data_IF_119890169384
#
_entry.id   IF_119890169384
#
_cell.length_a   1.000
_cell.length_b   1.000
_cell.length_c   1.000
_cell.angle_alpha   90.00
_cell.angle_beta   90.00
_cell.angle_gamma   90.00
#
_symmetry.space_group_name_H-M   'P 1'
#
loop_
_entity.id
_entity.type
_entity.pdbx_description
1 polymer ?
#
# COMPACT_ATOMS: atom_id res chain seq x y z
N UNK A 1 6.04 36.51 15.78
CA UNK A 1 7.12 37.92 16.40
C UNK A 1 6.17 38.53 17.89
N UNK A 2 6.47 38.71 18.99
CA UNK A 2 5.75 40.01 19.91
C UNK A 2 6.39 41.33 18.95
N UNK A 3 5.49 42.28 18.74
CA UNK A 3 5.46 43.36 17.83
C UNK A 3 5.85 44.57 18.74
N UNK A 4 6.08 44.18 20.16
CA UNK A 4 5.66 45.31 21.42
C UNK A 4 6.94 45.51 22.11
N UNK A 5 7.72 46.54 22.39
CA UNK A 5 8.78 46.46 23.01
C UNK A 5 8.45 46.17 24.47
N UNK A 6 7.64 46.45 24.75
CA UNK A 6 7.15 46.35 26.53
C UNK A 6 7.00 44.84 27.04
N UNK A 7 6.90 43.89 25.00
CA UNK A 7 6.32 42.32 25.76
C UNK A 7 8.17 41.55 25.25
N UNK A 8 9.27 42.30 24.94
CA UNK A 8 10.54 41.67 24.29
C UNK A 8 11.15 41.65 23.45
N UNK A 9 10.16 41.76 22.78
CA UNK A 9 9.97 41.36 20.62
C UNK A 9 10.57 40.08 20.59
N UNK A 10 10.14 38.93 21.52
CA UNK A 10 10.47 37.72 21.00
C UNK A 10 9.95 36.99 19.81
N UNK A 11 11.39 36.21 19.26
CA UNK A 11 11.12 35.34 18.10
C UNK A 11 10.64 33.97 18.71
N UNK A 12 9.45 33.07 18.51
CA UNK A 12 8.82 32.50 18.34
C UNK A 12 8.86 31.18 16.97
N UNK A 13 9.48 30.10 16.96
CA UNK A 13 9.70 29.35 15.84
C UNK A 13 8.36 28.33 15.65
N UNK A 14 7.60 27.97 14.97
CA UNK A 14 6.81 26.83 15.10
C UNK A 14 6.88 26.17 13.72
N UNK A 15 7.19 24.79 14.42
CA UNK A 15 7.18 23.88 13.28
C UNK A 15 5.93 23.14 13.29
N UNK A 16 4.84 23.16 11.99
CA UNK A 16 3.77 22.57 11.65
C UNK A 16 4.09 21.02 10.93
N UNK A 17 3.58 19.85 11.43
CA UNK A 17 3.03 18.56 10.89
C UNK A 17 1.86 17.87 11.04
N UNK A 18 1.52 17.59 9.68
CA UNK A 18 0.17 17.15 9.95
C UNK A 18 0.01 15.27 9.63
N UNK A 19 1.05 14.90 9.59
CA UNK A 19 0.90 13.26 10.17
C UNK A 19 1.92 13.34 10.42
N UNK A 20 2.14 11.73 10.98
CA UNK A 20 2.82 10.96 12.14
C UNK A 20 4.13 10.26 11.07
N UNK A 21 3.87 10.15 10.06
CA UNK A 21 5.04 9.77 9.42
C UNK A 21 5.97 10.63 9.20
N UNK A 22 5.79 12.03 8.80
CA UNK A 22 6.26 12.96 8.40
C UNK A 22 7.09 13.85 9.89
N UNK A 23 6.74 13.97 10.92
CA UNK A 23 6.93 14.03 12.60
C UNK A 23 8.10 13.01 12.63
N UNK A 24 7.86 11.60 12.25
CA UNK A 24 8.50 10.18 12.79
C UNK A 24 10.15 10.39 12.30
N UNK A 25 10.03 10.85 10.76
CA UNK A 25 10.95 11.16 10.10
C UNK A 25 12.12 12.36 10.43
N UNK A 26 11.35 13.42 10.57
CA UNK A 26 12.06 14.58 11.24
C UNK A 26 12.80 14.35 12.40
N UNK A 27 12.04 13.27 13.73
CA UNK A 27 12.81 13.23 15.04
C UNK A 27 13.96 11.90 14.59
N UNK A 28 14.20 11.51 13.40
CA UNK A 28 15.60 10.66 12.80
C UNK A 28 16.59 11.79 12.24
N UNK A 29 16.52 12.47 12.37
CA UNK A 29 17.27 14.00 11.65
C UNK A 29 16.79 15.20 12.35
N UNK A 30 17.59 15.59 13.68
CA UNK A 30 17.24 16.57 14.44
C UNK A 30 17.96 17.49 14.04
N UNK A 31 19.50 17.70 13.35
CA UNK A 31 20.29 18.57 12.96
C UNK A 31 19.44 19.21 11.84
N UNK A 32 18.37 19.00 10.99
CA UNK A 32 17.89 20.32 10.46
C UNK A 32 17.08 21.23 10.85
N UNK A 33 16.53 21.21 12.49
CA UNK A 33 16.06 22.50 12.97
C UNK A 33 16.96 23.00 13.56
N UNK A 34 17.88 22.60 14.01
CA UNK A 34 19.16 23.44 14.81
C UNK A 34 18.97 25.06 14.57
N UNK A 35 19.11 24.72 12.55
CA UNK A 35 19.53 25.76 11.82
C UNK A 35 18.76 27.50 12.27
N UNK A 36 17.69 26.55 12.32
CA UNK A 36 16.25 28.05 12.57
C UNK A 36 16.36 27.73 14.26
N UNK A 37 15.86 26.90 14.66
CA UNK A 37 15.74 26.84 16.46
C UNK A 37 16.76 27.62 17.04
N UNK A 38 18.24 27.87 16.77
CA UNK A 38 19.33 28.59 17.10
C UNK A 38 18.93 30.12 17.57
N UNK A 39 18.02 30.42 17.09
CA UNK A 39 18.04 32.05 16.57
C UNK A 39 16.48 32.42 17.51
N UNK A 40 16.05 31.25 18.31
CA UNK A 40 14.45 31.33 18.67
C UNK A 40 14.56 31.65 20.60
N UNK A 41 13.44 32.74 20.70
CA UNK A 41 13.02 32.59 22.50
C UNK A 41 12.28 31.44 22.98
N UNK A 42 11.83 30.73 21.94
CA UNK A 42 10.97 29.50 22.09
C UNK A 42 10.48 28.93 21.05
N UNK A 43 10.73 27.70 20.89
CA UNK A 43 10.17 26.70 19.52
C UNK A 43 9.11 25.85 19.72
N UNK A 44 8.03 25.66 18.79
CA UNK A 44 7.40 24.76 19.05
C UNK A 44 6.60 24.25 18.03
N UNK A 45 6.76 22.37 18.42
CA UNK A 45 6.06 21.38 17.52
C UNK A 45 4.65 22.23 17.70
N UNK A 46 3.71 22.47 16.29
CA UNK A 46 2.79 22.17 15.89
C UNK A 46 1.69 21.52 14.76
N UNK A 47 0.98 20.56 15.93
CA UNK A 47 0.24 19.18 15.50
C UNK A 47 -1.13 19.13 14.81
N UNK A 48 -1.66 18.36 13.45
CA UNK A 48 -3.25 19.06 13.13
C UNK A 48 -3.72 17.80 13.83
N UNK A 49 -3.98 17.70 14.65
CA UNK A 49 -4.51 16.36 15.18
C UNK A 49 -3.99 15.66 16.50
N UNK A 50 -4.85 14.75 16.91
CA UNK A 50 -4.53 13.30 17.71
C UNK A 50 -3.22 12.39 17.19
N UNK A 51 -2.68 11.84 18.16
CA UNK A 51 -1.67 10.87 17.76
C UNK A 51 -0.85 11.43 16.59
N UNK A 52 -0.59 12.56 15.92
CA UNK A 52 0.87 12.76 15.42
C UNK A 52 1.99 13.08 15.74
N UNK A 53 1.90 13.02 17.52
CA UNK A 53 3.45 13.27 18.58
C UNK A 53 2.60 12.68 19.49
N UNK A 54 4.00 12.26 19.90
CA UNK A 54 3.29 11.45 21.56
C UNK A 54 4.45 12.42 22.27
N UNK A 55 4.33 12.86 23.85
CA UNK A 55 4.77 13.61 24.56
C UNK A 55 6.58 13.44 24.73
N UNK A 56 6.69 11.92 25.08
CA UNK A 56 7.88 11.40 24.81
C UNK A 56 9.10 11.62 24.14
N UNK A 57 8.11 11.25 22.70
CA UNK A 57 9.48 12.14 21.24
C UNK A 57 9.59 13.82 21.10
N UNK A 58 8.60 14.44 22.13
CA UNK A 58 9.62 16.11 21.92
C UNK A 58 10.41 16.30 22.67
N UNK A 59 11.60 16.78 21.53
CA UNK A 59 12.59 16.82 22.50
C UNK A 59 12.56 17.95 23.50
N UNK A 60 13.23 17.78 24.78
CA UNK A 60 13.56 18.41 25.84
C UNK A 60 13.78 20.03 25.73
N UNK A 61 13.88 21.04 24.70
CA UNK A 61 13.81 22.04 24.38
C UNK A 61 12.62 22.99 23.61
N UNK A 62 11.81 21.83 23.25
CA UNK A 62 10.96 22.54 22.28
C UNK A 62 9.41 22.39 23.53
N UNK A 63 8.36 22.75 23.11
CA UNK A 63 7.04 22.99 23.14
C UNK A 63 6.20 22.40 22.42
N UNK A 64 5.11 22.12 22.28
CA UNK A 64 4.14 21.31 21.69
C UNK A 64 3.10 21.79 21.88
N UNK A 65 2.33 22.05 20.62
CA UNK A 65 0.72 22.57 20.63
C UNK A 65 -0.07 21.62 19.72
N UNK A 66 -0.83 21.70 19.66
CA UNK A 66 -1.80 20.76 18.90
C UNK A 66 -3.49 21.53 18.77
N UNK A 67 -3.60 21.16 17.25
CA UNK A 67 -4.45 21.77 16.52
C UNK A 67 -5.87 21.23 16.69
N UNK A 68 -7.20 21.17 17.24
CA UNK A 68 -8.20 20.08 17.42
C UNK A 68 -9.33 21.18 17.10
N UNK A 69 -10.00 20.77 15.98
CA UNK A 69 -11.19 21.90 15.32
C UNK A 69 -10.77 23.22 15.43
N UNK A 70 -11.14 23.87 15.38
CA UNK A 70 -10.33 25.23 14.94
C UNK A 70 -9.78 26.37 16.49
N UNK A 71 -9.36 25.07 17.59
CA UNK A 71 -8.96 25.63 18.95
C UNK A 71 -6.97 25.15 18.74
N UNK A 72 -6.61 25.64 19.01
CA UNK A 72 -4.85 25.54 19.50
C UNK A 72 -5.09 24.81 21.03
N UNK A 73 -3.96 23.95 21.39
CA UNK A 73 -4.58 23.26 23.02
C UNK A 73 -2.55 23.10 23.18
N UNK A 74 -2.29 23.73 24.04
CA UNK A 74 -0.67 23.33 24.49
C UNK A 74 -0.80 21.98 24.91
N UNK A 75 -0.02 21.06 24.91
CA UNK A 75 0.67 19.80 25.58
C UNK A 75 1.64 19.74 26.18
N UNK A 76 2.59 20.80 25.63
CA UNK A 76 4.10 20.76 26.48
C UNK A 76 4.44 22.22 26.30
N UNK A 77 4.59 23.14 27.36
CA UNK A 77 4.55 24.25 27.52
C UNK A 77 6.19 24.22 26.40
N UNK A 78 6.61 25.56 26.21
CA UNK A 78 7.95 25.45 25.44
C UNK A 78 8.86 26.49 26.42
N UNK A 79 10.25 25.96 26.72
CA UNK A 79 11.01 26.33 27.60
C UNK A 79 11.26 27.91 26.99
N UNK A 80 11.74 28.58 27.97
CA UNK A 80 12.41 30.12 27.36
C UNK A 80 13.81 29.14 27.17
N UNK A 81 14.43 30.08 25.65
CA UNK A 81 15.73 29.71 25.17
C UNK A 81 16.48 30.97 25.50
N UNK A 82 18.12 30.41 25.42
CA UNK A 82 19.12 31.32 25.11
C UNK A 82 19.21 31.85 23.32
N UNK A 83 18.71 32.67 22.78
CA UNK A 83 19.06 32.84 20.93
C UNK A 83 20.41 33.40 21.16
N UNK A 84 20.78 32.62 19.86
CA UNK A 84 21.85 33.47 18.80
C UNK A 84 21.51 34.61 18.43
N UNK A 85 22.65 36.08 18.45
CA UNK A 85 22.01 36.71 17.24
C UNK A 85 22.05 36.26 15.86
N UNK A 86 21.26 37.28 15.31
CA UNK A 86 20.36 37.33 14.19
C UNK A 86 21.32 37.71 13.31
N UNK A 87 21.48 36.41 12.39
CA UNK A 87 22.85 36.85 11.01
C UNK A 87 22.31 37.65 10.66
N UNK A 88 23.28 38.29 9.37
CA UNK A 88 22.66 39.32 8.38
C UNK A 88 22.16 38.93 7.37
N UNK A 89 22.69 37.39 7.15
CA UNK A 89 22.07 36.49 6.25
C UNK A 89 20.26 36.00 6.58
N UNK A 90 20.64 35.48 7.45
CA UNK A 90 19.44 35.53 8.23
C UNK A 90 18.36 36.37 7.92
N UNK A 91 18.48 37.90 8.43
CA UNK A 91 17.61 39.17 8.36
C UNK A 91 17.49 39.38 6.66
N UNK A 92 18.60 39.18 6.20
CA UNK A 92 18.16 39.17 4.89
C UNK A 92 17.52 38.67 3.76
N UNK A 93 17.36 37.48 4.57
CA UNK A 93 16.53 35.79 3.92
C UNK A 93 14.90 36.43 4.37
N UNK A 94 15.06 36.48 5.79
CA UNK A 94 13.64 37.03 6.32
C UNK A 94 12.71 38.39 5.45
N UNK A 95 13.40 39.26 4.90
CA UNK A 95 13.03 40.95 4.68
C UNK A 95 13.10 40.46 2.98
N UNK A 96 13.47 39.33 2.54
CA UNK A 96 13.35 38.97 0.88
C UNK A 96 11.83 38.21 1.35
N UNK A 97 11.91 37.12 2.04
CA UNK A 97 10.39 36.74 1.95
C UNK A 97 9.24 37.29 2.00
N UNK A 98 9.60 37.97 3.06
CA UNK A 98 8.41 39.47 3.46
C UNK A 98 8.10 40.17 2.47
N UNK A 99 9.45 40.38 1.40
CA UNK A 99 8.84 41.48 0.34
C UNK A 99 8.11 40.78 -1.15
N UNK A 100 8.84 39.78 -1.05
CA UNK A 100 8.61 38.92 -2.01
C UNK A 100 6.58 38.77 -2.09
N UNK A 101 6.32 38.55 -3.15
CA UNK A 101 5.03 38.71 -3.41
C UNK A 101 4.07 37.12 -2.46
N UNK A 102 5.14 36.47 -2.93
CA UNK A 102 4.57 35.45 -1.41
C UNK A 102 4.63 35.52 -0.12
N UNK A 103 4.69 36.29 0.34
CA UNK A 103 5.69 36.83 1.74
C UNK A 103 4.38 37.54 2.67
N UNK A 104 3.31 37.89 1.60
CA UNK A 104 2.05 38.49 1.95
C UNK A 104 0.84 37.82 1.20
N UNK A 105 0.81 36.60 1.42
CA UNK A 105 -0.09 35.59 0.88
C UNK A 105 -1.68 36.13 1.18
N UNK A 106 -2.39 36.97 0.42
CA UNK A 106 -3.52 37.34 0.19
C UNK A 106 -4.61 36.13 0.31
N UNK A 107 -5.85 36.53 1.19
CA UNK A 107 -6.48 35.49 2.03
C UNK A 107 -7.00 34.74 0.91
N UNK A 108 -7.70 35.41 -0.52
CA UNK A 108 -7.88 34.79 -1.48
C UNK A 108 -7.09 33.93 -2.42
N UNK A 109 -5.71 34.34 -2.45
CA UNK A 109 -4.82 33.27 -3.45
C UNK A 109 -4.83 31.94 -2.34
N UNK A 110 -4.93 31.85 -1.30
CA UNK A 110 -5.19 30.55 -0.53
C UNK A 110 -6.25 29.75 -0.52
N UNK A 111 -7.03 30.46 -0.74
CA UNK A 111 -8.83 30.18 -1.17
C UNK A 111 -8.32 29.48 -2.79
N UNK A 112 -7.66 29.77 -3.83
CA UNK A 112 -8.12 29.88 -5.43
C UNK A 112 -6.80 28.81 -5.65
N UNK A 113 -5.82 28.81 -4.39
CA UNK A 113 -5.11 27.25 -4.65
C UNK A 113 -5.07 26.50 -3.95
N UNK A 114 -6.30 26.41 -2.97
CA UNK A 114 -7.10 25.52 -2.11
C UNK A 114 -8.39 24.20 -3.41
N UNK A 115 -9.08 25.67 -3.71
CA UNK A 115 -9.84 25.35 -4.95
C UNK A 115 -9.38 24.06 -5.71
N UNK A 116 -8.38 25.25 -6.43
CA UNK A 116 -7.64 24.71 -8.10
C UNK A 116 -6.94 22.99 -7.45
N UNK A 117 -6.16 22.79 -5.80
CA UNK A 117 -5.97 21.62 -5.66
C UNK A 117 -6.82 20.40 -5.35
N UNK A 118 -7.77 21.32 -4.92
CA UNK A 118 -9.27 20.18 -4.69
C UNK A 118 -10.03 19.62 -6.17
N UNK A 119 -10.46 20.49 -6.80
CA UNK A 119 -10.19 19.88 -8.18
C UNK A 119 -9.67 19.00 -8.88
N UNK A 120 -8.20 19.32 -9.00
CA UNK A 120 -7.37 18.14 -9.22
C UNK A 120 -7.61 16.99 -8.67
N UNK A 121 -7.60 17.22 -7.62
CA UNK A 121 -7.84 15.82 -6.59
C UNK A 121 -8.69 15.11 -6.93
N UNK A 122 -10.44 15.41 -7.08
CA UNK A 122 -11.43 15.03 -7.31
C UNK A 122 -11.83 14.72 -9.05
N UNK A 123 -10.78 15.12 -9.79
CA UNK A 123 -10.43 14.89 -10.77
C UNK A 123 -9.92 13.70 -11.08
N UNK A 124 -8.40 13.48 -10.53
CA UNK A 124 -8.15 11.76 -10.69
C UNK A 124 -8.77 10.85 -9.74
N UNK A 125 -9.07 11.33 -8.90
CA UNK A 125 -10.32 10.23 -8.11
C UNK A 125 -11.45 9.89 -8.60
N UNK A 126 -11.81 10.61 -9.33
CA UNK A 126 -12.67 10.38 -10.82
C UNK A 126 -12.50 9.48 -11.94
N UNK A 127 -11.20 9.94 -12.54
CA UNK A 127 -10.19 8.80 -13.14
C UNK A 127 -9.92 7.59 -12.78
N UNK A 128 -9.21 7.60 -11.57
CA UNK A 128 -9.14 6.40 -11.05
C UNK A 128 -10.33 5.67 -10.81
N UNK A 129 -11.61 5.97 -10.10
CA UNK A 129 -12.78 5.05 -9.76
C UNK A 129 -13.10 4.88 -11.67
N UNK A 130 -13.05 5.64 -12.10
CA UNK A 130 -13.66 4.98 -13.52
C UNK A 130 -13.03 4.41 -14.20
N UNK A 131 -11.43 4.07 -14.18
CA UNK A 131 -10.59 3.26 -14.75
C UNK A 131 -10.51 1.72 -13.61
N UNK A 132 -10.79 2.05 -12.43
CA UNK A 132 -10.74 0.27 -11.63
C UNK A 132 -12.42 -0.12 -12.15
N UNK A 133 -13.78 0.87 -12.78
CA UNK A 133 -14.58 0.28 -12.62
C UNK A 133 -14.35 -0.47 -14.01
N UNK A 134 -14.14 0.43 -15.03
CA UNK A 134 -13.72 -0.56 -16.41
C UNK A 134 -12.75 -1.94 -16.19
N UNK A 135 -12.00 -1.64 -15.30
CA UNK A 135 -11.10 -2.93 -15.10
C UNK A 135 -11.98 -4.30 -14.99
N UNK A 136 -13.28 -3.98 -13.36
CA UNK A 136 -13.75 -4.62 -12.61
C UNK A 136 -14.72 -4.91 -13.77
N UNK A 137 -15.23 -4.15 -13.98
CA UNK A 137 -16.37 -4.82 -15.52
C UNK A 137 -15.51 -5.77 -16.50
N UNK A 138 -14.78 -5.66 -16.71
CA UNK A 138 -13.93 -6.29 -17.66
C UNK A 138 -13.50 -7.58 -16.95
N UNK A 139 -12.78 -7.38 -15.97
CA UNK A 139 -13.06 -8.98 -15.20
C UNK A 139 -14.24 -9.68 -15.01
N UNK A 140 -15.20 -8.91 -14.87
CA UNK A 140 -16.20 -9.80 -14.70
C UNK A 140 -17.01 -10.56 -15.60
N UNK A 141 -16.61 -9.75 -16.82
CA UNK A 141 -16.99 -10.23 -17.91
C UNK A 141 -16.03 -11.56 -18.15
N UNK A 142 -15.23 -11.02 -18.19
CA UNK A 142 -13.65 -12.77 -18.25
C UNK A 142 -14.13 -13.76 -17.53
N UNK A 143 -13.98 -13.92 -16.39
CA UNK A 143 -14.30 -14.30 -15.95
C UNK A 143 -16.44 -15.14 -15.86
N UNK A 144 -17.22 -14.70 -16.11
CA UNK A 144 -18.54 -14.93 -16.91
C UNK A 144 -18.32 -15.52 -17.77
N UNK A 145 -17.76 -15.39 -19.33
CA UNK A 145 -17.37 -16.10 -20.53
C UNK A 145 -16.14 -17.40 -20.14
N UNK A 146 -15.79 -16.77 -18.92
CA UNK A 146 -14.82 -18.48 -18.76
C UNK A 146 -15.99 -19.61 -18.06
N UNK A 147 -16.63 -18.98 -17.19
CA UNK A 147 -17.75 -20.39 -16.34
C UNK A 147 -18.43 -20.16 -17.43
N UNK A 148 -19.08 -19.68 -17.97
CA UNK A 148 -20.26 -20.11 -19.17
C UNK A 148 -19.56 -21.39 -19.95
N UNK A 149 -18.04 -21.24 -20.46
CA UNK A 149 -17.77 -22.03 -21.39
C UNK A 149 -17.23 -23.43 -20.42
N UNK A 150 -16.77 -23.25 -19.56
CA UNK A 150 -16.03 -24.47 -18.91
C UNK A 150 -16.57 -24.95 -18.29
N UNK A 151 -18.04 -24.42 -17.69
CA UNK A 151 -18.53 -25.14 -16.80
C UNK A 151 -18.04 -25.12 -15.09
N UNK A 152 -17.31 -24.50 -14.77
CA UNK A 152 -16.71 -24.08 -14.00
C UNK A 152 -17.27 -23.11 -13.12
N UNK A 153 -17.64 -22.44 -11.77
CA UNK A 153 -17.95 -21.37 -11.14
C UNK A 153 -16.68 -20.98 -10.20
N UNK A 154 -16.18 -19.89 -10.23
CA UNK A 154 -15.20 -19.22 -9.37
C UNK A 154 -16.34 -18.45 -8.63
N UNK A 155 -15.99 -18.74 -7.19
CA UNK A 155 -16.92 -18.31 -6.11
C UNK A 155 -16.19 -16.81 -5.83
N UNK A 156 -16.99 -16.05 -6.12
CA UNK A 156 -16.81 -14.08 -5.87
C UNK A 156 -16.34 -13.85 -4.39
N UNK A 157 -16.40 -14.97 -3.37
CA UNK A 157 -15.82 -14.49 -1.94
C UNK A 157 -14.79 -15.75 -1.34
N UNK A 158 -14.36 -15.39 -0.71
CA UNK A 158 -13.90 -16.68 0.45
C UNK A 158 -14.49 -17.19 1.45
N UNK A 159 -14.99 -18.81 1.40
CA UNK A 159 -15.27 -19.26 2.09
C UNK A 159 -15.54 -18.48 3.46
N UNK A 160 -16.17 -18.41 4.32
CA UNK A 160 -16.10 -17.93 5.82
C UNK A 160 -15.44 -19.25 6.62
N UNK A 161 -15.56 -20.35 6.43
CA UNK A 161 -14.92 -21.39 6.39
C UNK A 161 -14.88 -22.55 5.03
N UNK A 162 -13.30 -22.80 4.99
CA UNK A 162 -13.01 -23.40 3.71
C UNK A 162 -12.03 -23.90 2.97
N UNK A 163 -11.23 -25.19 2.44
CA UNK A 163 -9.93 -25.20 2.31
C UNK A 163 -10.30 -24.50 1.17
N UNK A 164 -8.48 -23.39 0.82
CA UNK A 164 -8.00 -22.78 -0.21
C UNK A 164 -8.09 -23.97 -1.78
N UNK A 165 -7.74 -25.10 -0.88
CA UNK A 165 -7.69 -26.04 -2.10
C UNK A 165 -8.67 -26.24 -3.37
N UNK A 166 -10.01 -25.40 -3.48
CA UNK A 166 -10.69 -26.14 -4.39
C UNK A 166 -10.35 -25.16 -5.66
N UNK A 167 -10.04 -24.15 -5.36
CA UNK A 167 -9.46 -23.00 -6.23
C UNK A 167 -8.27 -23.75 -6.86
N UNK A 168 -7.24 -24.16 -6.12
CA UNK A 168 -6.21 -24.66 -7.11
C UNK A 168 -6.36 -25.86 -7.60
N UNK A 169 -7.05 -26.51 -6.95
CA UNK A 169 -7.89 -27.93 -7.94
C UNK A 169 -8.21 -27.72 -9.03
N UNK A 170 -9.07 -26.61 -9.35
CA UNK A 170 -10.21 -26.32 -10.43
C UNK A 170 -8.49 -25.65 -11.47
N UNK A 171 -7.31 -24.61 -10.76
CA UNK A 171 -6.34 -24.41 -11.64
C UNK A 171 -5.47 -25.40 -12.31
N UNK A 172 -5.21 -26.53 -11.28
CA UNK A 172 -4.76 -27.19 -11.96
C UNK A 172 -5.27 -28.93 -12.71
N UNK A 173 -6.49 -28.71 -12.83
CA UNK A 173 -7.25 -29.36 -13.65
C UNK A 173 -7.42 -28.59 -15.08
N UNK A 174 -7.21 -27.53 -15.49
CA UNK A 174 -7.54 -26.55 -16.17
C UNK A 174 -6.27 -26.53 -16.75
N UNK A 175 -4.82 -25.72 -16.40
CA UNK A 175 -3.95 -26.86 -16.56
C UNK A 175 -3.65 -28.12 -17.21
N UNK A 176 -3.44 -28.65 -16.79
CA UNK A 176 -3.46 -30.69 -16.88
C UNK A 176 -3.93 -30.82 -18.38
N UNK A 177 -5.30 -30.22 -18.69
CA UNK A 177 -6.20 -30.23 -19.95
C UNK A 177 -5.23 -29.73 -20.89
N UNK A 178 -4.89 -27.92 -21.14
CA UNK A 178 -4.53 -27.06 -21.66
C UNK A 178 -3.06 -27.37 -22.40
N UNK A 179 -2.43 -27.95 -21.07
CA UNK A 179 -1.02 -28.62 -21.58
C UNK A 179 -1.40 -30.07 -22.33
N UNK A 180 -2.23 -30.76 -22.87
CA UNK A 180 -2.36 -32.06 -23.32
C UNK A 180 -2.24 -32.79 -22.73
N UNK A 181 -2.42 -32.83 -21.10
CA UNK A 181 -2.46 -33.67 -20.68
C UNK A 181 -3.33 -35.51 -20.64
N UNK A 182 -4.54 -34.76 -21.03
CA UNK A 182 -5.90 -35.97 -21.15
C UNK A 182 -5.30 -36.54 -22.44
N UNK A 183 -5.23 -36.28 -23.58
CA UNK A 183 -4.82 -36.28 -24.70
C UNK A 183 -3.56 -37.69 -24.34
N UNK A 184 -2.27 -36.94 -24.05
CA UNK A 184 -0.97 -37.91 -23.18
C UNK A 184 -1.67 -39.13 -22.38
N UNK A 185 -2.66 -38.98 -21.19
CA UNK A 185 -3.29 -39.91 -20.83
C UNK A 185 -4.14 -41.07 -21.46
N UNK A 186 -4.67 -40.33 -21.95
CA UNK A 186 -5.18 -41.15 -23.35
C UNK A 186 -4.54 -42.50 -24.24
N UNK A 187 -3.86 -41.52 -24.85
CA UNK A 187 -2.63 -42.66 -25.46
C UNK A 187 -1.50 -43.87 -24.58
N UNK A 188 -1.57 -43.53 -23.67
CA UNK A 188 -0.48 -43.90 -22.64
C UNK A 188 -1.84 -45.74 -22.27
N UNK A 189 -2.88 -45.21 -22.30
CA UNK A 189 -3.99 -46.00 -21.95
C UNK A 189 -4.26 -46.75 -22.72
N UNK A 190 -4.32 -46.50 -23.79
CA UNK A 190 -4.68 -47.64 -25.09
C UNK A 190 -3.45 -48.09 -25.26
N UNK A 191 -1.95 -47.66 -25.37
CA UNK A 191 -1.22 -48.75 -25.17
C UNK A 191 -0.78 -49.48 -24.18
N UNK A 192 -1.23 -49.28 -22.95
CA UNK A 192 -1.22 -49.95 -22.04
C UNK A 192 -2.52 -51.46 -22.31
N UNK A 193 -3.47 -51.21 -22.92
CA UNK A 193 -4.64 -52.21 -23.33
C UNK A 193 -3.81 -52.78 -23.99
N UNK A 194 -2.93 -52.53 -25.60
CA UNK A 194 -2.76 -53.11 -26.26
C UNK A 194 -1.52 -54.22 -25.74
N UNK A 195 -1.06 -54.12 -24.89
CA UNK A 195 0.22 -54.36 -24.16
C UNK A 195 -0.33 -55.64 -23.20
N UNK A 196 -1.47 -55.20 -22.14
CA UNK A 196 -1.93 -56.13 -21.54
C UNK A 196 -2.52 -57.31 -22.05
N UNK A 197 -3.48 -57.15 -23.53
CA UNK A 197 -3.49 -58.08 -24.15
C UNK A 197 -2.99 -58.89 -24.82
N UNK A 198 -1.30 -58.65 -25.48
CA UNK A 198 -0.82 -59.55 -25.64
C UNK A 198 -0.06 -60.28 -24.46
N UNK A 199 0.11 -59.44 -23.24
CA UNK A 199 0.62 -60.49 -22.30
C UNK A 199 -0.35 -61.81 -21.96
N UNK A 200 -1.78 -61.42 -21.76
CA UNK A 200 -3.05 -62.33 -21.48
C UNK A 200 -2.73 -63.39 -23.01
N UNK A 201 -2.21 -62.95 -24.34
CA UNK A 201 -2.14 -64.11 -25.31
C UNK A 201 -0.67 -64.98 -24.90
N UNK A 202 0.32 -64.55 -24.53
CA UNK A 202 1.12 -65.12 -24.41
C UNK A 202 0.89 -66.26 -22.82
N UNK A 203 0.57 -65.56 -22.25
CA UNK A 203 -0.05 -66.46 -20.92
C UNK A 203 -0.88 -67.58 -21.58
N UNK A 204 -2.16 -67.49 -22.04
CA UNK A 204 -2.92 -68.42 -22.63
C UNK A 204 -1.98 -69.84 -23.24
N UNK A 205 -1.17 -69.57 -24.30
CA UNK A 205 -0.51 -69.97 -25.24
C UNK A 205 0.21 -70.77 -24.33
N UNK A 206 0.84 -70.06 -23.41
CA UNK A 206 1.95 -70.96 -22.45
C UNK A 206 0.82 -71.92 -21.96
N UNK A 207 0.00 -72.10 -21.15
CA UNK A 207 -0.78 -72.60 -20.31
C UNK A 207 -1.18 -73.90 -21.68
N UNK A 208 -1.36 -73.36 -22.38
CA UNK A 208 -1.61 -74.11 -23.92
C UNK A 208 -0.79 -75.67 -23.87
N UNK A 209 0.93 -75.33 -23.91
CA UNK A 209 1.83 -75.77 -23.95
C UNK A 209 2.36 -76.86 -23.05
N UNK A 210 1.33 -76.32 -21.46
CA UNK A 210 1.62 -77.38 -20.65
C UNK A 210 0.57 -78.18 -20.11
N UNK A 211 -0.49 -78.47 -21.02
CA UNK A 211 -2.00 -79.35 -21.13
C UNK A 211 -0.68 -80.59 -21.15
N UNK A 212 -1.42 -81.69 -20.41
CA UNK A 212 -0.47 -83.35 -20.55
C UNK A 212 -1.43 -83.72 -21.95
N UNK A 213 -0.46 -84.40 -23.10
CA UNK A 213 -0.64 -85.01 -24.07
C UNK A 213 -1.73 -86.08 -23.57
N UNK A 214 -2.97 -85.85 -23.73
CA UNK A 214 -3.65 -87.84 -23.48
C UNK A 214 -2.81 -88.43 -24.37
N UNK A 215 -3.04 -89.56 -23.37
CA UNK A 215 -2.49 -90.67 -23.77
C UNK A 215 -2.98 -91.46 -25.25
N UNK A 216 -2.25 -92.33 -25.57
CA UNK A 216 -2.23 -92.53 -27.32
C UNK A 216 -2.86 -93.69 -26.93
N UNK A 217 -4.39 -94.10 -26.96
CA UNK A 217 -5.11 -95.36 -26.49
C UNK A 217 -4.61 -96.10 -27.96
N UNK A 218 -4.01 -97.19 -27.78
CA UNK A 218 -3.29 -98.55 -28.33
C UNK A 218 -4.43 -99.84 -27.99
#
# INVERSE_FOLDING_TARGET
MSLWPSRGLQLQGIELKRYRGDWLREIKNPRKQENIFQYCDAFWLLTHGENIAKLEEIPGPWGWMEIKGSRIYIRKKAPTLTPKPITRAFLAALLRRAASKDGFILRSEIEDKLKSEYEKGRSHERQNVEHFQKKHDQLAENVSQFSKHSGVMIPHRKPYYGNDDEIEKIGMAVRFVKDGGADRLQRRLLSLEETAEEVLRSIRDGIECLKPRAPADN
#
